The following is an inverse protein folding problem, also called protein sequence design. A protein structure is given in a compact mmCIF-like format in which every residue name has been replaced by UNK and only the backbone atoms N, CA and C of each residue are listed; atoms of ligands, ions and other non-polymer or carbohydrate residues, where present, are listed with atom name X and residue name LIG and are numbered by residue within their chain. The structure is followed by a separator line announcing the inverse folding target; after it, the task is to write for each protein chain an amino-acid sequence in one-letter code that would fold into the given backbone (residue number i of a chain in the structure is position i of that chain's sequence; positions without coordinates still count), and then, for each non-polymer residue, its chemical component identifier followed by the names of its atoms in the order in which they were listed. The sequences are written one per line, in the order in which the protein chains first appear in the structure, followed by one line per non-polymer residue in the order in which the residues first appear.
data_IF_643414465619
#
_entry.id   IF_643414465619
#
_cell.length_a   1.000
_cell.length_b   1.000
_cell.length_c   1.000
_cell.angle_alpha   90.00
_cell.angle_beta   90.00
_cell.angle_gamma   90.00
#
_symmetry.space_group_name_H-M   'P 1'
#
loop_
_entity.id
_entity.type
_entity.pdbx_description
1 polymer ?
#
# COMPACT_ATOMS: atom_id res chain seq x y z
N UNK A 1 38.11 55.76 8.92
CA UNK A 1 38.69 54.68 8.25
C UNK A 1 37.97 53.58 9.38
N UNK A 2 36.56 53.20 9.23
CA UNK A 2 36.03 51.96 10.27
C UNK A 2 36.34 50.37 9.22
N UNK A 3 36.87 49.67 9.77
CA UNK A 3 37.41 48.42 9.25
C UNK A 3 36.24 47.60 9.86
N UNK A 4 35.11 47.38 9.02
CA UNK A 4 33.91 46.08 9.41
C UNK A 4 35.03 44.95 9.05
N UNK A 5 35.02 44.18 9.86
CA UNK A 5 35.27 42.86 10.05
C UNK A 5 34.64 41.57 10.84
N UNK A 6 33.71 41.45 10.83
CA UNK A 6 33.10 40.48 11.44
C UNK A 6 32.13 39.95 10.32
N UNK A 7 32.20 38.42 9.61
CA UNK A 7 31.69 37.24 9.36
C UNK A 7 32.99 36.61 8.56
N UNK A 8 33.04 35.66 9.05
CA UNK A 8 33.32 33.92 8.65
C UNK A 8 33.79 33.90 10.06
N UNK A 9 32.83 33.23 11.00
CA UNK A 9 33.20 32.11 11.83
C UNK A 9 32.77 30.76 10.89
N UNK A 10 33.32 29.45 11.08
CA UNK A 10 33.28 28.89 10.46
C UNK A 10 32.73 28.02 11.40
N UNK A 11 31.28 27.29 11.09
CA UNK A 11 30.89 26.00 12.34
C UNK A 11 31.86 25.34 12.39
N UNK A 12 32.29 24.91 13.38
CA UNK A 12 33.06 24.32 14.12
C UNK A 12 32.43 23.22 14.16
N UNK A 13 32.43 22.08 13.25
CA UNK A 13 31.80 20.78 13.71
C UNK A 13 32.94 20.01 14.38
N UNK A 14 32.82 20.36 15.82
CA UNK A 14 34.19 19.91 16.78
C UNK A 14 34.09 18.40 16.39
N UNK A 15 35.08 18.01 15.81
CA UNK A 15 35.48 16.65 15.55
C UNK A 15 35.76 15.71 16.99
N UNK A 16 34.40 14.84 17.24
CA UNK A 16 34.66 14.35 18.47
C UNK A 16 35.17 13.01 18.15
N UNK A 17 36.49 13.45 18.86
CA UNK A 17 37.92 12.73 19.37
C UNK A 17 37.35 10.91 19.44
N UNK A 18 38.05 9.99 18.63
CA UNK A 18 37.53 8.84 18.33
C UNK A 18 36.86 8.23 19.34
N UNK A 19 35.95 7.56 19.36
CA UNK A 19 36.12 6.11 20.41
C UNK A 19 37.03 5.23 20.84
N UNK A 20 37.67 5.81 21.89
CA UNK A 20 38.59 5.11 22.64
C UNK A 20 38.34 3.54 22.34
N UNK A 21 39.21 2.70 22.03
CA UNK A 21 39.19 1.01 22.15
C UNK A 21 38.80 0.38 23.13
N UNK A 22 37.24 0.68 23.34
CA UNK A 22 35.68 -0.01 24.56
C UNK A 22 35.29 -0.66 24.02
N UNK A 23 36.11 -2.12 23.76
CA UNK A 23 35.15 -2.80 23.46
C UNK A 23 33.38 -3.28 23.82
N UNK A 24 32.43 -3.44 22.99
CA UNK A 24 31.04 -3.79 23.29
C UNK A 24 31.34 -4.86 24.46
N UNK A 25 29.98 -4.26 25.52
CA UNK A 25 29.73 -5.76 26.59
C UNK A 25 28.94 -6.95 25.53
N UNK A 26 29.66 -7.63 26.50
CA UNK A 26 28.25 -9.24 26.35
C UNK A 26 27.08 -9.19 26.57
N UNK A 27 26.82 -7.85 27.96
CA UNK A 27 25.69 -7.62 28.12
C UNK A 27 25.28 -6.38 27.81
N UNK A 28 25.71 -5.70 26.85
CA UNK A 28 25.30 -4.86 25.97
C UNK A 28 24.47 -5.40 24.65
N UNK A 29 25.06 -6.02 24.42
CA UNK A 29 24.94 -7.10 22.93
C UNK A 29 23.08 -7.86 23.40
N UNK A 30 23.75 -8.41 24.32
CA UNK A 30 22.65 -9.40 25.34
C UNK A 30 21.30 -8.58 25.53
N UNK A 31 21.13 -7.37 26.08
CA UNK A 31 20.27 -6.38 26.12
C UNK A 31 19.21 -6.05 25.06
N UNK A 32 20.25 -5.47 23.74
CA UNK A 32 19.93 -5.45 22.22
C UNK A 32 19.01 -6.35 21.56
N UNK A 33 19.82 -7.66 21.79
CA UNK A 33 19.29 -8.86 20.98
C UNK A 33 17.88 -9.13 21.65
N UNK A 34 17.84 -8.98 22.79
CA UNK A 34 16.75 -9.25 23.61
C UNK A 34 15.58 -8.62 23.16
N UNK A 35 15.56 -7.64 23.51
CA UNK A 35 14.64 -6.24 23.29
C UNK A 35 14.43 -5.95 21.57
N UNK A 36 15.13 -6.58 20.67
CA UNK A 36 14.58 -7.06 19.10
C UNK A 36 13.99 -8.09 18.72
N UNK A 37 14.40 -9.30 19.79
CA UNK A 37 13.31 -11.06 19.71
C UNK A 37 11.81 -10.65 20.81
N UNK A 38 12.22 -9.33 21.55
CA UNK A 38 10.58 -9.26 22.08
C UNK A 38 9.97 -8.22 21.09
N UNK A 39 10.12 -7.35 20.58
CA UNK A 39 9.80 -6.65 19.14
C UNK A 39 9.33 -7.38 18.48
N UNK A 40 10.30 -8.29 17.82
CA UNK A 40 9.91 -8.91 16.63
C UNK A 40 8.48 -10.27 16.81
N UNK A 41 8.93 -10.37 18.28
CA UNK A 41 7.69 -11.36 18.46
C UNK A 41 6.40 -11.10 18.14
N UNK A 42 5.98 -9.69 18.50
CA UNK A 42 4.42 -8.83 18.69
C UNK A 42 4.59 -8.50 17.37
N UNK A 43 5.53 -8.14 16.69
CA UNK A 43 5.68 -7.73 14.70
C UNK A 43 4.90 -8.10 14.30
N UNK A 44 4.94 -9.50 14.04
CA UNK A 44 4.23 -10.43 13.27
C UNK A 44 3.24 -10.46 13.21
N UNK A 45 2.15 -11.01 14.28
CA UNK A 45 0.98 -10.79 14.37
C UNK A 45 -0.24 -9.36 14.06
N UNK A 46 0.76 -8.16 14.06
CA UNK A 46 0.20 -7.30 13.33
C UNK A 46 0.12 -7.04 11.86
N UNK A 47 1.14 -7.52 11.31
CA UNK A 47 1.71 -7.56 10.17
C UNK A 47 0.83 -8.49 8.91
N UNK A 48 0.21 -9.30 9.35
CA UNK A 48 -0.53 -10.50 8.90
C UNK A 48 -2.22 -9.81 8.99
N UNK A 49 -2.87 -9.63 9.49
CA UNK A 49 -4.12 -8.90 9.28
C UNK A 49 -4.21 -7.56 8.96
N UNK A 50 -3.56 -6.66 8.74
CA UNK A 50 -3.12 -5.78 8.27
C UNK A 50 -3.33 -6.13 6.48
N UNK A 51 -2.61 -7.01 6.13
CA UNK A 51 -2.22 -7.41 4.54
C UNK A 51 -3.32 -7.72 4.00
N UNK A 52 -4.47 -8.94 4.66
CA UNK A 52 -5.91 -9.30 4.54
C UNK A 52 -6.51 -8.21 4.02
N UNK A 53 -7.00 -7.12 4.61
CA UNK A 53 -7.53 -5.97 4.72
C UNK A 53 -7.37 -4.93 3.36
N UNK A 54 -6.12 -5.05 3.19
CA UNK A 54 -5.84 -3.68 2.44
C UNK A 54 -5.53 -4.32 1.27
N UNK A 55 -5.35 -6.21 0.62
CA UNK A 55 -5.68 -6.74 -0.41
C UNK A 55 -7.53 -6.09 -0.79
N UNK A 56 -8.31 -6.70 0.11
CA UNK A 56 -9.76 -6.48 0.06
C UNK A 56 -10.36 -5.23 -0.61
N UNK A 57 -9.69 -4.21 0.15
CA UNK A 57 -9.51 -3.14 -0.16
C UNK A 57 -9.27 -2.31 -1.53
N UNK A 58 -7.99 -2.65 -1.49
CA UNK A 58 -7.59 -2.55 -3.29
C UNK A 58 -8.53 -2.98 -4.01
N UNK A 59 -8.76 -4.34 -4.08
CA UNK A 59 -9.71 -5.11 -4.68
C UNK A 59 -11.37 -4.65 -5.63
N UNK A 60 -11.44 -3.84 -3.94
CA UNK A 60 -12.93 -3.26 -4.11
C UNK A 60 -12.46 -2.11 -5.50
N UNK A 61 -11.61 -1.13 -4.87
CA UNK A 61 -11.24 -0.38 -6.07
C UNK A 61 -10.83 -0.58 -7.04
N UNK A 62 -10.11 -1.96 -7.24
CA UNK A 62 -10.04 -2.17 -8.64
C UNK A 62 -11.51 -2.66 -9.59
N UNK A 63 -12.47 -2.76 -8.82
CA UNK A 63 -13.52 -3.62 -9.57
C UNK A 63 -14.35 -2.62 -9.57
N UNK A 64 -14.21 -1.46 -9.27
CA UNK A 64 -14.84 -0.10 -9.43
C UNK A 64 -14.09 0.64 -10.59
N UNK A 65 -13.04 0.65 -10.04
CA UNK A 65 -12.67 1.35 -11.71
C UNK A 65 -12.90 0.38 -13.04
N UNK A 66 -12.77 -0.72 -12.77
CA UNK A 66 -13.11 -1.68 -14.17
C UNK A 66 -14.64 -1.57 -14.46
N UNK A 67 -15.39 -1.38 -13.39
CA UNK A 67 -17.07 -0.65 -13.75
C UNK A 67 -17.01 0.42 -14.60
N UNK A 68 -16.42 1.17 -14.27
CA UNK A 68 -16.50 2.54 -14.48
C UNK A 68 -16.03 2.71 -16.12
N UNK A 69 -14.94 1.47 -16.15
CA UNK A 69 -14.03 1.56 -17.69
C UNK A 69 -15.17 1.35 -18.53
N UNK A 70 -15.92 -0.04 -18.06
CA UNK A 70 -16.45 -0.77 -18.97
C UNK A 70 -17.89 -0.26 -19.01
N UNK A 71 -18.60 0.34 -18.45
CA UNK A 71 -19.45 1.05 -18.55
C UNK A 71 -19.31 1.69 -19.51
N UNK A 72 -18.54 2.62 -19.26
CA UNK A 72 -17.83 3.99 -20.22
C UNK A 72 -17.97 3.29 -21.61
N UNK A 73 -16.85 2.20 -21.99
CA UNK A 73 -16.72 1.51 -23.22
C UNK A 73 -18.24 1.04 -23.97
N UNK A 74 -19.04 0.20 -23.07
CA UNK A 74 -20.50 0.29 -23.57
C UNK A 74 -21.19 1.41 -24.05
N UNK A 75 -21.21 2.58 -23.60
CA UNK A 75 -21.84 4.08 -23.87
C UNK A 75 -20.75 4.71 -24.98
N UNK A 76 -19.84 4.15 -25.19
CA UNK A 76 -19.11 5.16 -26.32
C UNK A 76 -19.15 4.22 -27.50
N UNK A 77 -18.88 3.27 -27.52
CA UNK A 77 -19.43 2.14 -28.90
C UNK A 77 -20.43 1.67 -29.41
N UNK A 78 -21.54 2.42 -28.08
CA UNK A 78 -22.97 1.71 -28.38
C UNK A 78 -23.45 0.01 -28.35
N UNK A 79 -22.80 -0.41 -27.73
CA UNK A 79 -22.59 -2.10 -27.75
C UNK A 79 -23.42 -2.41 -26.46
N UNK A 80 -24.32 -3.24 -26.07
CA UNK A 80 -24.19 -4.16 -25.19
C UNK A 80 -24.17 -4.42 -24.35
N UNK A 81 -23.83 -5.17 -22.90
CA UNK A 81 -23.34 -6.21 -22.44
C UNK A 81 -23.42 -7.35 -23.26
N UNK A 82 -22.16 -8.22 -22.90
CA UNK A 82 -21.64 -9.68 -23.22
C UNK A 82 -20.94 -10.30 -22.21
N UNK A 83 -20.75 -11.31 -21.88
CA UNK A 83 -19.75 -11.86 -21.37
C UNK A 83 -18.57 -12.33 -21.88
N UNK A 84 -18.80 -12.68 -23.27
CA UNK A 84 -17.27 -12.34 -24.64
C UNK A 84 -16.97 -11.10 -24.81
N UNK A 85 -18.06 -10.02 -24.62
CA UNK A 85 -17.42 -8.89 -25.01
C UNK A 85 -16.79 -8.30 -23.71
N UNK A 86 -17.05 -8.51 -22.30
CA UNK A 86 -17.04 -7.91 -21.13
C UNK A 86 -15.33 -9.04 -20.58
N UNK A 87 -15.19 -10.05 -21.25
CA UNK A 87 -14.13 -11.29 -21.12
C UNK A 87 -12.64 -10.38 -22.13
N UNK A 88 -13.21 -10.10 -23.22
CA UNK A 88 -11.80 -9.73 -24.34
C UNK A 88 -11.86 -8.26 -23.46
N UNK A 89 -12.32 -7.15 -23.01
CA UNK A 89 -12.16 -6.12 -22.23
C UNK A 89 -11.60 -6.30 -21.32
N UNK A 90 -11.54 -6.97 -20.29
CA UNK A 90 -10.45 -7.56 -19.15
C UNK A 90 -9.35 -8.25 -19.64
N UNK A 91 -9.00 -8.72 -21.23
CA UNK A 91 -7.85 -9.05 -21.62
C UNK A 91 -6.95 -8.02 -22.18
N UNK A 92 -7.46 -6.50 -22.09
CA UNK A 92 -7.16 -5.12 -22.95
C UNK A 92 -7.33 -4.28 -21.86
N UNK A 93 -7.52 -4.58 -20.43
CA UNK A 93 -7.37 -3.48 -19.37
C UNK A 93 -6.29 -3.69 -18.77
N UNK A 94 -5.89 -2.45 -17.93
CA UNK A 94 -4.73 -2.06 -17.27
C UNK A 94 -4.80 -2.54 -15.85
N UNK A 95 -6.06 -2.99 -15.52
CA UNK A 95 -6.49 -3.16 -14.13
C UNK A 95 -5.90 -4.45 -13.60
N UNK A 96 -5.05 -4.22 -12.87
CA UNK A 96 -4.46 -5.56 -12.08
C UNK A 96 -5.94 -6.60 -11.10
N UNK A 97 -6.03 -7.74 -12.12
CA UNK A 97 -6.80 -8.50 -11.18
C UNK A 97 -6.01 -8.67 -9.39
N UNK A 98 -7.01 -8.73 -8.62
CA UNK A 98 -6.11 -9.40 -7.20
C UNK A 98 -6.13 -10.48 -7.53
N UNK A 99 -5.28 -11.52 -6.14
CA UNK A 99 -4.83 -12.74 -6.29
C UNK A 99 -5.90 -13.88 -5.99
N UNK A 100 -6.07 -14.04 -6.84
CA UNK A 100 -7.16 -15.54 -6.50
C UNK A 100 -9.09 -14.38 -6.80
N UNK A 101 -8.92 -13.32 -7.53
CA UNK A 101 -9.79 -13.22 -7.59
C UNK A 101 -10.46 -13.01 -9.37
N UNK A 102 -11.44 -13.81 -9.76
CA UNK A 102 -12.03 -13.48 -10.99
C UNK A 102 -12.94 -12.41 -10.77
N UNK A 103 -13.02 -12.07 -12.18
CA UNK A 103 -14.33 -10.66 -12.24
C UNK A 103 -14.95 -10.94 -13.09
N UNK A 104 -16.81 -11.11 -12.93
CA UNK A 104 -17.51 -11.17 -13.51
C UNK A 104 -18.64 -9.92 -13.67
N UNK A 105 -19.15 -9.37 -14.78
CA UNK A 105 -20.46 -8.66 -14.62
C UNK A 105 -21.59 -9.12 -14.59
N UNK A 106 -22.53 -8.49 -13.60
CA UNK A 106 -23.90 -9.08 -12.97
C UNK A 106 -24.34 -7.93 -12.72
N UNK A 107 -25.72 -7.31 -13.05
CA UNK A 107 -26.87 -6.45 -13.06
C UNK A 107 -26.22 -5.38 -12.83
N UNK A 108 -25.04 -4.82 -13.30
CA UNK A 108 -24.71 -3.82 -13.70
C UNK A 108 -23.36 -3.67 -12.88
N UNK A 109 -22.95 -4.42 -12.00
CA UNK A 109 -21.57 -4.71 -11.25
C UNK A 109 -20.61 -5.29 -11.65
N UNK A 110 -19.43 -5.05 -11.47
CA UNK A 110 -18.06 -5.79 -11.60
C UNK A 110 -17.74 -6.49 -9.67
N UNK A 111 -18.11 -7.66 -10.40
CA UNK A 111 -17.68 -8.89 -9.05
C UNK A 111 -16.98 -9.71 -8.88
N UNK A 112 -16.13 -9.65 -7.51
CA UNK A 112 -14.92 -10.69 -7.82
C UNK A 112 -15.52 -11.99 -7.04
N UNK A 113 -15.26 -13.28 -7.43
CA UNK A 113 -15.54 -14.49 -6.92
C UNK A 113 -15.18 -14.70 -5.57
N UNK A 114 -13.63 -14.12 -4.89
CA UNK A 114 -13.08 -14.20 -4.23
C UNK A 114 -14.00 -13.63 -2.66
N UNK A 115 -15.01 -12.78 -2.97
CA UNK A 115 -16.01 -12.19 -1.85
C UNK A 115 -16.75 -13.30 -1.16
N UNK A 116 -16.10 -14.03 -0.16
CA UNK A 116 -16.44 -14.66 0.87
C UNK A 116 -17.46 -13.64 1.61
N UNK A 117 -18.74 -14.00 1.68
CA UNK A 117 -20.11 -13.29 2.59
C UNK A 117 -19.77 -13.10 3.72
N UNK A 118 -19.10 -11.84 4.36
CA UNK A 118 -19.14 -11.52 5.37
C UNK A 118 -18.99 -10.16 5.26
N UNK A 119 -18.90 -9.49 4.71
CA UNK A 119 -18.46 -7.91 4.70
C UNK A 119 -19.30 -6.68 3.63
N UNK A 120 -20.51 -6.84 4.51
CA UNK A 120 -21.67 -5.62 4.35
C UNK A 120 -21.31 -4.38 4.72
N UNK A 121 -20.48 -3.75 4.73
CA UNK A 121 -20.24 -2.15 5.05
C UNK A 121 -20.05 -1.80 4.26
N UNK A 122 -21.67 -0.97 4.60
CA UNK A 122 -22.20 0.21 3.99
C UNK A 122 -21.63 1.53 4.07
N UNK A 123 -21.58 1.89 2.73
CA UNK A 123 -21.20 3.16 2.53
C UNK A 123 -19.12 3.39 2.81
N UNK A 124 -18.44 2.68 2.50
CA UNK A 124 -17.16 3.65 1.75
C UNK A 124 -16.75 4.25 0.54
N UNK A 125 -17.99 5.52 0.79
CA UNK A 125 -17.57 6.36 -0.53
C UNK A 125 -15.90 7.11 -0.07
N UNK A 126 -15.09 6.36 -0.90
CA UNK A 126 -13.84 7.00 -0.62
C UNK A 126 -13.12 8.50 -1.40
N UNK A 127 -12.97 9.57 -0.75
CA UNK A 127 -13.46 10.76 -1.54
C UNK A 127 -11.77 11.12 -2.42
N UNK A 128 -12.61 10.99 -3.33
CA UNK A 128 -11.44 11.46 -4.20
C UNK A 128 -10.93 13.17 -4.06
N UNK A 129 -9.42 13.41 -3.61
CA UNK A 129 -9.28 14.69 -3.88
C UNK A 129 -8.63 15.55 -5.39
#
# INVERSE_FOLDING_TARGET
MKKLNKLNKPLSFSNQKGIGDRGLTLIELLVVVTIMGVIAGIAVYSYVRIIEKTEEDVCDANALLLKREYERSLVLENIDHSDVFFASFLMGSSVESCEGCEFTYEDGDVLCNKRTEGDKDENGEVPFF
#
